data_IF_008534772984
#
_entry.id   IF_008534772984
#
_cell.length_a   1.000
_cell.length_b   1.000
_cell.length_c   1.000
_cell.angle_alpha   90.00
_cell.angle_beta   90.00
_cell.angle_gamma   90.00
#
_symmetry.space_group_name_H-M   'P 1'
#
loop_
_entity.id
_entity.type
_entity.pdbx_description
1 polymer ?
#
# COMPACT_ATOMS: atom_id res chain seq x y z
N UNK A 1 -1.29 10.22 7.34
CA UNK A 1 -2.23 9.91 6.43
C UNK A 1 -2.75 8.89 6.77
N UNK A 2 -4.64 9.03 6.66
CA UNK A 2 -5.38 8.14 7.22
C UNK A 2 -5.77 7.32 6.13
N UNK A 3 -5.91 6.01 6.43
CA UNK A 3 -6.45 5.17 5.70
C UNK A 3 -7.12 3.77 6.32
N UNK A 4 -9.06 3.31 5.80
CA UNK A 4 -9.67 2.64 6.19
C UNK A 4 -9.96 3.12 8.13
N UNK A 5 -9.98 4.31 8.33
CA UNK A 5 -10.05 5.03 9.45
C UNK A 5 -9.02 4.76 10.91
N UNK A 6 -7.68 3.86 10.17
CA UNK A 6 -6.62 3.93 10.82
C UNK A 6 -5.42 5.38 10.33
N UNK A 7 -5.11 5.31 11.06
CA UNK A 7 -3.37 6.67 11.14
C UNK A 7 -2.41 5.54 10.67
N UNK A 8 -1.59 5.63 9.40
CA UNK A 8 -0.57 5.06 8.54
C UNK A 8 0.36 5.26 9.36
N UNK A 9 1.41 4.20 9.79
CA UNK A 9 3.00 4.43 10.15
C UNK A 9 3.58 5.08 9.15
N UNK A 10 5.14 5.43 9.31
CA UNK A 10 5.84 6.14 8.26
C UNK A 10 5.94 5.40 7.17
N UNK A 11 6.68 4.45 7.68
CA UNK A 11 6.91 2.86 6.20
C UNK A 11 5.55 2.66 5.50
N UNK A 12 4.25 3.06 5.66
CA UNK A 12 3.45 2.62 4.61
C UNK A 12 3.22 3.62 4.20
N UNK A 13 2.82 5.17 4.87
CA UNK A 13 3.14 6.21 4.14
C UNK A 13 4.14 6.84 3.02
N UNK A 14 5.18 5.94 3.09
CA UNK A 14 6.40 6.42 2.51
C UNK A 14 6.43 5.24 1.01
N UNK A 15 5.69 3.96 1.53
CA UNK A 15 5.88 3.03 0.57
C UNK A 15 4.56 3.46 -0.51
N UNK A 16 3.57 4.23 0.10
CA UNK A 16 2.14 4.76 -0.45
C UNK A 16 2.48 5.63 -1.96
N UNK A 17 3.13 7.01 -1.48
CA UNK A 17 3.88 7.63 -2.00
C UNK A 17 4.87 7.61 -2.79
N UNK A 18 5.72 6.59 -2.83
CA UNK A 18 6.41 5.27 -3.61
C UNK A 18 5.56 4.72 -4.77
N UNK A 19 4.22 4.01 -4.43
CA UNK A 19 3.61 3.89 -5.36
C UNK A 19 2.87 4.75 -6.62
N UNK A 20 2.35 5.72 -5.51
CA UNK A 20 2.07 6.88 -6.33
C UNK A 20 2.51 7.56 -7.53
N UNK A 21 4.32 7.54 -7.64
CA UNK A 21 4.97 7.94 -8.20
C UNK A 21 5.45 6.97 -9.25
N UNK A 22 4.76 5.97 -9.20
CA UNK A 22 4.60 4.74 -9.93
C UNK A 22 6.00 4.25 -10.24
N UNK A 23 6.69 3.89 -8.90
CA UNK A 23 7.78 3.16 -8.22
C UNK A 23 7.59 1.53 -8.00
N UNK A 24 7.84 0.73 -8.39
CA UNK A 24 8.34 -0.34 -7.75
C UNK A 24 8.71 -0.30 -6.07
N UNK A 25 8.34 -1.24 -5.17
CA UNK A 25 8.64 -1.14 -4.20
C UNK A 25 9.02 -2.77 -3.57
N UNK A 26 9.91 -2.67 -2.57
CA UNK A 26 10.35 -3.59 -1.52
C UNK A 26 9.94 -3.26 -0.22
N UNK A 27 8.51 -3.77 0.98
CA UNK A 27 8.41 -3.64 1.86
C UNK A 27 9.06 -4.85 2.72
N UNK A 28 10.03 -4.63 2.96
CA UNK A 28 10.70 -5.90 4.58
C UNK A 28 10.40 -5.12 5.75
N UNK A 29 9.24 -5.58 6.84
CA UNK A 29 8.69 -5.56 7.88
C UNK A 29 8.49 -6.36 8.72
N UNK A 30 8.62 -6.97 9.69
CA UNK A 30 7.77 -8.32 10.48
C UNK A 30 6.69 -8.27 9.86
N UNK A 31 6.03 -9.80 10.77
CA UNK A 31 4.43 -10.27 10.61
C UNK A 31 3.72 -9.55 11.82
N UNK A 32 2.54 -8.73 11.66
CA UNK A 32 2.13 -8.46 12.10
C UNK A 32 1.98 -6.44 12.54
N UNK A 33 3.71 -6.19 11.57
CA UNK A 33 3.53 -4.66 11.63
C UNK A 33 2.44 -3.83 10.44
N UNK A 34 1.29 -4.11 10.20
CA UNK A 34 0.60 -4.15 9.22
C UNK A 34 0.68 -4.11 7.68
N UNK A 35 1.83 -4.69 7.24
CA UNK A 35 2.22 -4.85 6.02
C UNK A 35 0.71 -4.75 4.46
N UNK A 36 -0.39 -5.39 5.11
CA UNK A 36 -1.41 -5.60 4.51
C UNK A 36 -2.27 -4.58 4.51
N UNK A 37 -1.35 -3.44 4.84
CA UNK A 37 -2.32 -1.97 4.55
C UNK A 37 -1.73 -1.47 3.56
N UNK A 38 -0.56 -1.49 2.85
CA UNK A 38 -0.17 -1.42 1.84
C UNK A 38 -0.76 -1.72 0.61
N UNK A 39 -0.76 -2.93 0.61
CA UNK A 39 -1.44 -4.06 -0.47
C UNK A 39 -2.72 -4.13 -0.73
N UNK A 40 -3.57 -3.50 0.25
CA UNK A 40 -4.88 -3.05 0.42
C UNK A 40 -5.63 -1.36 -0.28
N UNK A 41 -3.80 -0.63 -0.28
CA UNK A 41 -4.20 0.46 -1.17
C UNK A 41 -3.87 -0.05 -2.51
N UNK A 42 -2.71 -0.31 -3.17
CA UNK A 42 -2.32 -0.85 -4.42
C UNK A 42 -3.75 -1.48 -4.86
N UNK A 43 -4.62 -2.48 -4.03
CA UNK A 43 -5.90 -2.88 -4.68
C UNK A 43 -6.63 -1.93 -5.22
N UNK A 44 -6.90 -1.49 -4.01
CA UNK A 44 -8.16 -0.35 -4.17
C UNK A 44 -7.64 0.54 -5.57
N UNK A 45 -6.50 1.22 -5.76
CA UNK A 45 -6.01 2.09 -6.17
C UNK A 45 -6.44 1.54 -7.71
N UNK A 46 -5.79 0.29 -7.81
CA UNK A 46 -5.28 -0.35 -9.31
C UNK A 46 -6.97 -0.77 -10.03
N UNK A 47 -8.18 -0.49 -8.81
CA UNK A 47 -9.53 -1.04 -9.16
C UNK A 47 -10.16 0.47 -9.88
N UNK A 48 -9.85 1.42 -8.93
CA UNK A 48 -10.13 3.16 -9.03
C UNK A 48 -9.53 3.38 -10.80
N UNK A 49 -8.34 2.84 -10.93
CA UNK A 49 -7.83 3.23 -12.27
C UNK A 49 -8.36 1.83 -13.30
N UNK A 50 -9.22 1.16 -13.30
CA UNK A 50 -9.61 0.10 -13.94
C UNK A 50 -8.80 -0.60 -14.39
N UNK A 51 -7.67 -0.99 -13.51
CA UNK A 51 -7.01 -2.17 -13.48
C UNK A 51 -6.66 -3.39 -13.15
N UNK A 52 -5.98 -4.03 -13.10
CA UNK A 52 -6.17 -5.46 -12.13
C UNK A 52 -5.08 -5.87 -11.71
N UNK A 53 -5.37 -6.68 -10.67
CA UNK A 53 -4.20 -6.88 -9.66
C UNK A 53 -4.29 -8.25 -9.60
N UNK A 54 -3.16 -8.90 -9.40
CA UNK A 54 -2.83 -10.48 -8.95
C UNK A 54 -2.05 -10.06 -7.64
N UNK A 55 -2.59 -10.75 -6.87
CA UNK A 55 -1.99 -10.81 -5.53
C UNK A 55 -1.45 -12.46 -5.31
N UNK A 56 0.20 -12.78 -4.89
CA UNK A 56 0.79 -13.66 -4.48
C UNK A 56 1.75 -13.96 -3.26
#
# INVERSE_FOLDING_TARGET
MEYKGLVLDEFQVESINSINKHHSIIVSAPTGSGKTLVADYVIDKAINDGKKVIYT
#
